data_IF_497928731544
#
_entry.id   IF_497928731544
#
_cell.length_a   1.000
_cell.length_b   1.000
_cell.length_c   1.000
_cell.angle_alpha   90.00
_cell.angle_beta   90.00
_cell.angle_gamma   90.00
#
_symmetry.space_group_name_H-M   'P 1'
#
loop_
_entity.id
_entity.type
_entity.pdbx_description
1 polymer ?
#
# COMPACT_ATOMS: atom_id res chain seq x y z
N UNK A 1 5.40 16.79 -4.67
CA UNK A 1 7.20 16.33 -5.48
C UNK A 1 7.78 16.86 -3.65
N UNK A 2 8.48 15.77 -3.11
CA UNK A 2 9.05 16.16 -2.04
C UNK A 2 10.83 16.95 -2.48
N UNK A 3 11.01 18.31 -1.98
CA UNK A 3 12.06 18.95 -1.93
C UNK A 3 13.32 18.12 -1.35
N UNK A 4 14.16 17.72 -2.29
CA UNK A 4 15.42 17.44 -2.09
C UNK A 4 16.33 18.15 -1.14
N UNK A 5 15.79 17.81 0.10
CA UNK A 5 16.80 18.27 1.38
C UNK A 5 17.91 16.82 2.06
N UNK A 6 19.19 17.54 2.30
CA UNK A 6 20.18 16.83 2.24
C UNK A 6 20.10 16.09 3.74
N UNK A 7 20.30 14.80 3.51
CA UNK A 7 20.25 14.21 4.91
C UNK A 7 20.98 13.18 5.15
N UNK A 8 21.88 13.59 6.45
CA UNK A 8 22.81 12.88 7.10
C UNK A 8 22.93 11.30 7.05
N UNK A 9 21.38 10.96 7.42
CA UNK A 9 20.96 9.49 7.48
C UNK A 9 21.48 8.96 5.75
N UNK A 10 21.35 9.69 5.09
CA UNK A 10 21.47 9.34 3.12
C UNK A 10 23.12 9.61 3.06
N UNK A 11 23.92 10.03 3.72
CA UNK A 11 25.26 10.08 3.89
C UNK A 11 26.19 9.01 4.17
N UNK A 12 25.65 8.41 5.60
CA UNK A 12 26.12 7.67 6.61
C UNK A 12 25.69 6.45 5.78
N UNK A 13 25.08 6.36 4.77
CA UNK A 13 25.11 4.45 4.25
C UNK A 13 24.03 3.95 4.63
N UNK A 14 23.32 4.21 5.58
CA UNK A 14 22.55 3.53 6.22
C UNK A 14 21.27 3.02 5.37
N UNK A 15 20.78 4.29 4.75
CA UNK A 15 19.66 4.09 4.12
C UNK A 15 19.96 3.33 2.43
N UNK A 16 21.61 3.21 2.39
CA UNK A 16 21.47 2.35 1.54
C UNK A 16 22.05 0.98 1.61
N UNK A 17 22.57 0.38 2.94
CA UNK A 17 22.38 -0.96 3.78
C UNK A 17 21.12 -1.09 3.81
N UNK A 18 20.06 -0.37 4.43
CA UNK A 18 19.06 -1.12 4.42
C UNK A 18 18.38 -1.45 3.07
N UNK A 19 18.67 -0.62 1.82
CA UNK A 19 18.17 -1.45 0.52
C UNK A 19 19.15 -2.44 0.15
N UNK A 20 20.20 -2.68 0.31
CA UNK A 20 21.18 -3.97 -0.31
C UNK A 20 20.63 -5.06 0.34
N UNK A 21 20.12 -4.93 1.59
CA UNK A 21 19.78 -5.90 2.50
C UNK A 21 18.52 -6.11 2.30
N UNK A 22 17.58 -5.25 2.17
CA UNK A 22 16.35 -5.69 1.30
C UNK A 22 16.38 -6.27 0.07
N UNK A 23 16.95 -5.72 -1.01
CA UNK A 23 17.13 -6.87 -2.35
C UNK A 23 17.84 -8.04 -2.22
N UNK A 24 18.55 -8.49 -1.00
CA UNK A 24 19.09 -9.68 -0.90
C UNK A 24 18.39 -10.77 -0.01
N UNK A 25 17.16 -10.15 0.92
CA UNK A 25 16.42 -10.89 1.24
C UNK A 25 15.11 -10.87 0.72
N UNK A 26 14.77 -10.08 -0.60
CA UNK A 26 13.50 -9.98 -1.12
C UNK A 26 12.28 -9.13 0.00
N UNK A 27 12.66 -9.49 1.13
CA UNK A 27 11.84 -8.60 2.64
C UNK A 27 12.05 -7.34 2.62
N UNK A 28 10.80 -6.39 2.19
CA UNK A 28 10.85 -4.68 2.55
C UNK A 28 11.34 -4.35 3.76
N UNK A 29 12.40 -4.05 4.57
CA UNK A 29 12.70 -3.52 5.62
C UNK A 29 12.61 -2.24 5.81
N UNK A 30 12.09 -1.21 5.14
CA UNK A 30 11.45 0.10 5.05
C UNK A 30 9.79 -0.21 5.27
N UNK A 31 9.66 1.17 6.08
CA UNK A 31 8.30 1.95 6.21
C UNK A 31 7.41 1.61 4.98
N UNK A 32 8.09 2.32 3.71
CA UNK A 32 7.31 2.49 2.62
C UNK A 32 7.80 1.72 1.57
N UNK A 33 8.66 0.44 1.42
CA UNK A 33 8.33 -0.76 1.12
C UNK A 33 7.25 -1.61 1.29
N UNK A 34 7.16 -1.47 2.44
CA UNK A 34 5.52 -2.12 2.88
C UNK A 34 4.67 -1.16 2.34
N UNK A 35 4.42 -0.59 2.90
CA UNK A 35 2.79 0.56 2.63
C UNK A 35 3.15 0.36 1.03
N UNK A 36 4.04 0.04 0.23
CA UNK A 36 3.53 -0.21 -0.95
C UNK A 36 2.96 -1.60 -1.60
N UNK A 37 3.90 -2.66 -0.62
CA UNK A 37 3.87 -3.88 -1.12
C UNK A 37 2.06 -4.04 -0.68
N UNK A 38 1.67 -3.39 0.62
CA UNK A 38 0.11 -3.55 1.00
C UNK A 38 -0.81 -2.08 -0.21
N UNK A 39 -0.26 -0.97 -0.07
CA UNK A 39 -0.91 -0.67 -1.59
C UNK A 39 -1.24 -1.20 -2.23
N UNK A 40 -0.48 -1.79 -2.83
CA UNK A 40 -0.67 -2.73 -4.26
C UNK A 40 -1.26 -3.82 -4.38
N UNK A 41 -1.68 -4.59 -2.63
CA UNK A 41 -2.77 -5.19 -2.51
C UNK A 41 -3.76 -4.96 -2.58
N UNK A 42 -4.19 -3.55 -1.64
CA UNK A 42 -5.28 -2.72 -1.36
C UNK A 42 -5.53 -2.17 -2.77
N UNK A 43 -5.33 -1.53 -3.39
CA UNK A 43 -5.21 -0.72 -4.75
C UNK A 43 -5.04 -1.17 -5.70
N UNK A 44 -3.68 -1.79 -6.10
CA UNK A 44 -3.06 -2.67 -7.50
C UNK A 44 -3.75 -3.22 -7.97
N UNK A 45 -4.70 -4.14 -7.68
CA UNK A 45 -5.67 -4.92 -8.60
C UNK A 45 -6.97 -4.45 -8.37
N UNK A 46 -7.35 -3.32 -7.61
CA UNK A 46 -8.67 -3.63 -7.54
C UNK A 46 -9.76 -3.94 -6.78
N UNK A 47 -9.40 -5.64 -6.80
CA UNK A 47 -10.43 -6.78 -6.57
C UNK A 47 -10.89 -7.04 -5.31
N UNK A 48 -9.98 -6.47 -4.37
CA UNK A 48 -10.99 -6.18 -2.93
C UNK A 48 -11.80 -5.26 -2.90
N UNK A 49 -11.51 -3.77 -3.43
CA UNK A 49 -11.88 -2.91 -3.19
C UNK A 49 -13.15 -3.26 -4.02
N UNK A 50 -12.98 -3.46 -5.41
CA UNK A 50 -14.17 -3.95 -5.93
C UNK A 50 -15.49 -4.76 -5.54
N UNK A 51 -15.09 -6.33 -4.50
CA UNK A 51 -15.42 -6.70 -3.94
C UNK A 51 -16.41 -6.34 -3.40
N UNK A 52 -15.51 -5.34 -2.27
CA UNK A 52 -16.37 -4.95 -0.94
C UNK A 52 -16.94 -3.69 -1.29
N UNK A 53 -16.83 -3.02 -2.35
CA UNK A 53 -18.09 -1.93 -2.92
C UNK A 53 -19.15 -2.71 -4.00
N UNK A 54 -19.18 -3.85 -4.41
CA UNK A 54 -20.30 -4.66 -5.03
C UNK A 54 -21.01 -5.69 -4.20
N UNK A 55 -20.41 -5.78 -2.69
CA UNK A 55 -21.12 -6.40 -2.03
C UNK A 55 -21.87 -5.54 -0.99
N UNK A 56 -21.73 -4.21 -0.62
CA UNK A 56 -22.56 -3.06 -0.38
C UNK A 56 -23.22 -2.45 -1.46
N UNK A 57 -23.20 -2.39 -2.55
CA UNK A 57 -24.06 -2.03 -3.40
C UNK A 57 -25.01 -2.75 -2.82
N UNK A 58 -24.82 -4.41 -3.62
CA UNK A 58 -26.53 -5.41 -3.07
C UNK A 58 -27.29 -5.32 -2.29
N UNK A 59 -26.19 -5.52 -0.80
CA UNK A 59 -27.04 -5.04 0.65
C UNK A 59 -27.80 -3.40 0.95
N UNK A 60 -27.21 -2.57 -0.02
CA UNK A 60 -28.19 -1.46 -0.12
C UNK A 60 -29.29 -1.39 -1.02
N UNK A 61 -29.08 -2.35 -1.99
CA UNK A 61 -29.93 -2.14 -2.66
C UNK A 61 -30.84 -3.11 -2.58
N UNK A 62 -30.68 -3.83 -2.12
CA UNK A 62 -31.52 -4.97 -1.56
C UNK A 62 -32.53 -4.76 -0.02
N UNK A 63 -32.01 -4.39 0.92
CA UNK A 63 -32.62 -3.03 1.51
C UNK A 63 -33.39 -2.26 1.48
N UNK A 64 -32.75 -1.18 0.30
CA UNK A 64 -34.24 -0.43 -0.27
C UNK A 64 -35.13 -1.45 -0.68
N UNK A 65 -35.04 -2.37 -2.09
CA UNK A 65 -36.11 -3.14 -2.34
C UNK A 65 -36.96 -3.39 -1.27
N UNK A 66 -36.61 -4.34 0.03
CA UNK A 66 -37.00 -4.94 0.86
C UNK A 66 -38.13 -3.78 1.63
N UNK A 67 -37.81 -2.49 1.39
CA UNK A 67 -38.63 -1.55 2.61
C UNK A 67 -39.42 -0.30 1.66
N UNK A 68 -39.32 -0.71 0.17
CA UNK A 68 -40.30 -0.18 -0.49
C UNK A 68 -40.93 -1.09 -1.10
#
# INVERSE_FOLDING_TARGET
>A
MNKGGFSWKRLSGISAAKSRVSRKTGVPLSRSGRNQKIGRMATGGGCVIQLVLGLVAITVVGAVMLLA
#
